data_IF_701406840893
#
_entry.id   IF_701406840893
#
_cell.length_a   1.000
_cell.length_b   1.000
_cell.length_c   1.000
_cell.angle_alpha   90.00
_cell.angle_beta   90.00
_cell.angle_gamma   90.00
#
_symmetry.space_group_name_H-M   'P 1'
#
loop_
_entity.id
_entity.type
_entity.pdbx_description
1 polymer ?
#
# COMPACT_ATOMS: atom_id res chain seq x y z
N UNK A 1 17.09 1.64 -2.94
CA UNK A 1 15.81 2.64 -1.94
C UNK A 1 15.23 2.32 -0.74
N UNK A 2 15.50 3.27 0.57
CA UNK A 2 14.53 2.87 1.54
C UNK A 2 13.12 2.66 1.20
N UNK A 3 12.29 2.10 1.28
CA UNK A 3 10.90 2.42 1.70
C UNK A 3 10.23 3.24 2.33
N UNK A 4 11.25 4.03 3.13
CA UNK A 4 10.72 5.04 4.13
C UNK A 4 10.05 6.10 2.94
N UNK A 5 10.40 6.64 1.62
CA UNK A 5 9.83 7.03 0.70
C UNK A 5 8.40 7.29 1.06
N UNK A 6 7.66 5.90 0.90
CA UNK A 6 5.93 4.84 0.78
C UNK A 6 5.45 5.61 2.36
N UNK A 7 6.58 5.76 3.24
CA UNK A 7 6.04 6.26 4.63
C UNK A 7 5.34 7.83 4.67
N UNK A 8 6.11 8.59 3.40
CA UNK A 8 5.77 10.09 3.83
C UNK A 8 4.08 10.29 3.49
N UNK A 9 3.40 11.19 4.13
CA UNK A 9 2.02 11.62 4.05
C UNK A 9 2.00 12.29 2.32
N UNK A 10 2.22 12.80 2.30
CA UNK A 10 2.24 13.11 0.73
C UNK A 10 2.47 12.31 -0.34
N UNK A 11 3.32 11.29 -0.26
CA UNK A 11 3.36 10.22 -1.07
C UNK A 11 2.32 9.33 -0.54
N UNK A 12 1.44 8.85 0.41
CA UNK A 12 0.26 8.34 0.58
C UNK A 12 -0.99 9.15 -0.06
N UNK A 13 -0.88 10.17 0.34
CA UNK A 13 -1.90 10.76 -0.54
C UNK A 13 -2.02 10.95 -2.39
N UNK A 14 -0.63 11.17 -3.03
CA UNK A 14 -0.33 11.28 -4.36
C UNK A 14 -1.00 9.47 -4.84
N UNK A 15 -0.58 8.54 -4.11
CA UNK A 15 -0.56 7.63 -4.25
C UNK A 15 -2.11 7.10 -4.30
N UNK A 16 -3.02 7.20 -3.16
CA UNK A 16 -4.07 7.08 -2.86
C UNK A 16 -5.16 7.70 -3.69
N UNK A 17 -4.87 9.20 -4.20
CA UNK A 17 -5.40 9.66 -5.07
C UNK A 17 -5.19 9.31 -6.53
N UNK A 18 -4.01 8.91 -6.81
CA UNK A 18 -4.21 8.30 -8.15
C UNK A 18 -4.98 7.08 -8.57
N UNK A 19 -4.84 6.27 -7.30
CA UNK A 19 -5.17 4.80 -7.70
C UNK A 19 -6.72 4.27 -7.12
N UNK A 20 -7.45 5.90 -6.51
CA UNK A 20 -8.73 5.14 -5.93
C UNK A 20 -9.51 6.35 -6.23
N UNK A 21 -9.10 7.98 -6.60
CA UNK A 21 -9.33 9.37 -6.59
C UNK A 21 -9.81 9.53 -5.07
N UNK A 22 -9.03 9.16 -4.00
CA UNK A 22 -9.42 9.30 -2.71
C UNK A 22 -8.80 10.85 -2.55
N UNK A 23 -9.84 11.97 -1.50
CA UNK A 23 -9.18 12.78 -1.22
C UNK A 23 -7.89 12.73 0.18
N UNK A 24 -7.08 13.81 0.01
CA UNK A 24 -5.91 13.51 0.82
C UNK A 24 -6.29 13.74 2.18
N UNK A 25 -5.71 13.07 2.73
CA UNK A 25 -5.18 12.40 4.45
C UNK A 25 -6.47 11.74 4.55
N UNK A 26 -6.96 11.33 3.95
CA UNK A 26 -7.76 9.88 3.93
C UNK A 26 -7.72 8.51 4.51
N UNK A 27 -6.16 8.28 3.93
CA UNK A 27 -5.09 7.67 4.20
C UNK A 27 -4.35 7.84 5.15
N UNK A 28 -3.85 6.89 5.74
CA UNK A 28 -2.55 6.74 6.48
C UNK A 28 -1.93 5.22 6.82
N UNK A 29 -1.21 5.05 7.17
CA UNK A 29 0.21 4.27 6.95
C UNK A 29 -0.41 2.94 8.38
N UNK A 30 -0.80 2.01 8.18
CA UNK A 30 -1.21 1.20 9.21
C UNK A 30 -0.26 0.28 9.34
N UNK A 31 -0.28 -0.82 10.29
CA UNK A 31 0.99 -1.73 10.92
C UNK A 31 1.03 -3.05 9.46
N UNK A 32 1.77 -3.21 8.87
CA UNK A 32 1.59 -4.09 7.64
C UNK A 32 1.95 -5.24 7.78
N UNK A 33 1.03 -6.08 9.23
CA UNK A 33 0.66 -6.85 9.66
C UNK A 33 -0.47 -7.29 8.95
N UNK A 34 -0.77 -7.40 7.51
CA UNK A 34 -1.75 -8.19 7.15
C UNK A 34 -2.24 -9.43 6.94
N UNK A 35 -3.03 -10.13 7.46
CA UNK A 35 -3.36 -11.11 7.09
C UNK A 35 -1.80 -12.40 6.86
N UNK A 36 -1.06 -12.30 7.94
CA UNK A 36 0.67 -12.95 7.83
C UNK A 36 0.67 -13.00 6.07
N UNK A 37 0.30 -11.98 5.35
CA UNK A 37 1.44 -11.36 4.06
C UNK A 37 2.41 -9.93 4.64
N UNK A 38 3.38 -10.72 4.39
CA UNK A 38 4.52 -9.41 4.11
C UNK A 38 4.65 -8.30 3.02
N UNK A 39 3.68 -7.13 3.18
CA UNK A 39 3.56 -6.14 3.03
C UNK A 39 4.73 -4.74 2.87
N UNK A 40 5.44 -3.76 2.34
CA UNK A 40 6.16 -3.30 2.61
C UNK A 40 5.83 -1.91 3.48
N UNK A 41 4.43 -1.92 3.28
CA UNK A 41 3.31 -0.23 3.44
C UNK A 41 1.78 -0.94 3.00
N UNK A 42 1.18 -0.80 4.26
CA UNK A 42 0.02 -0.93 4.39
C UNK A 42 -1.11 0.67 4.54
N UNK A 43 -1.50 1.45 3.57
CA UNK A 43 -2.44 2.03 4.01
C UNK A 43 -3.79 1.77 4.15
N UNK A 44 -4.59 2.72 5.29
CA UNK A 44 -5.55 2.32 5.56
C UNK A 44 -6.64 3.45 5.54
N UNK A 45 -8.01 3.34 5.01
CA UNK A 45 -8.80 4.68 4.97
C UNK A 45 -9.60 4.61 6.00
N UNK A 46 -9.58 6.19 7.09
CA UNK A 46 -10.36 6.57 7.93
C UNK A 46 -11.83 6.28 7.84
N UNK A 47 -11.93 5.97 5.97
CA UNK A 47 -13.28 5.85 6.25
C UNK A 47 -13.85 4.51 5.34
N UNK A 48 -13.37 3.05 6.08
CA UNK A 48 -13.06 2.04 5.61
C UNK A 48 -14.50 0.77 4.51
N UNK A 49 -15.52 1.72 4.76
CA UNK A 49 -16.89 1.43 3.89
C UNK A 49 -16.77 1.74 2.68
N UNK A 50 -15.81 3.20 2.11
CA UNK A 50 -16.05 3.46 0.60
C UNK A 50 -14.31 3.52 0.13
N UNK A 51 -13.66 3.22 0.91
CA UNK A 51 -12.26 3.24 0.04
C UNK A 51 -11.47 2.06 0.93
N UNK A 52 -10.94 0.96 -0.07
CA UNK A 52 -10.35 -0.34 0.24
C UNK A 52 -9.25 0.05 0.85
N UNK A 53 -8.72 -0.94 1.16
CA UNK A 53 -7.11 -1.02 2.26
C UNK A 53 -6.01 -0.80 0.68
N UNK A 54 -4.56 -0.28 0.65
CA UNK A 54 -4.07 -0.22 0.00
C UNK A 54 -2.66 -0.82 0.29
N UNK A 55 -2.38 -2.04 -0.17
CA UNK A 55 -1.15 -2.68 0.40
C UNK A 55 0.03 -2.43 -0.95
N UNK A 56 1.24 -2.51 -0.89
CA UNK A 56 2.21 -1.81 -1.44
C UNK A 56 3.32 -2.79 -1.40
N UNK A 57 3.95 -3.94 -2.19
CA UNK A 57 4.89 -4.42 -2.19
C UNK A 57 5.88 -3.63 -3.33
N UNK A 58 7.88 -3.35 -2.68
CA UNK A 58 8.00 -2.75 -3.54
C UNK A 58 9.51 -3.95 -3.99
N UNK A 59 9.35 -4.72 -4.70
CA UNK A 59 10.80 -5.63 -4.90
C UNK A 59 11.95 -5.20 -5.94
N UNK A 60 12.61 -5.21 -5.53
CA UNK A 60 14.27 -4.87 -6.68
C UNK A 60 14.25 -5.75 -8.00
N UNK A 61 13.97 -7.38 -7.55
CA UNK A 61 13.66 -8.12 -8.76
C UNK A 61 12.63 -8.95 -8.99
N UNK A 62 11.45 -8.41 -10.44
CA UNK A 62 10.22 -9.67 -10.00
C UNK A 62 11.03 -10.67 -10.23
N UNK A 63 10.76 -11.77 -9.98
CA UNK A 63 10.64 -13.37 -10.42
C UNK A 63 9.52 -14.10 -10.28
N UNK A 64 9.69 -15.58 -10.91
CA UNK A 64 8.29 -15.97 -11.44
C UNK A 64 7.31 -16.26 -9.51
N UNK A 65 8.40 -16.59 -8.85
CA UNK A 65 8.03 -16.95 -7.25
C UNK A 65 6.83 -15.79 -6.86
N UNK A 66 7.57 -14.58 -6.96
CA UNK A 66 6.39 -12.73 -6.65
C UNK A 66 5.19 -13.09 -7.30
N UNK A 67 5.48 -13.47 -8.62
CA UNK A 67 4.11 -13.44 -9.62
C UNK A 67 3.13 -14.21 -9.15
N UNK A 68 3.56 -15.38 -9.13
CA UNK A 68 2.92 -16.57 -8.31
C UNK A 68 1.83 -16.36 -7.30
N UNK A 69 3.05 -16.02 -6.11
CA UNK A 69 1.84 -15.46 -5.38
C UNK A 69 0.83 -14.44 -5.50
N UNK A 70 0.98 -13.46 -6.49
CA UNK A 70 -0.06 -12.50 -6.45
C UNK A 70 -1.70 -13.14 -7.67
N UNK A 71 -1.04 -14.45 -8.22
CA UNK A 71 -2.43 -14.46 -9.00
C UNK A 71 -3.16 -15.82 -8.61
N UNK A 72 -2.39 -16.38 -7.19
CA UNK A 72 -2.78 -17.51 -6.38
C UNK A 72 -3.89 -17.19 -5.30
#
# INVERSE_FOLDING_TARGET
>A
MSPMVLKHQDVVDLITKELLDAPNSIYTLADGDWNNSRCDVLYMSNLPLSFPPVLIEVQNTINDLFLQRLVS
#
